data_IF_675290246824
#
_entry.id   IF_675290246824
#
_cell.length_a   1.000
_cell.length_b   1.000
_cell.length_c   1.000
_cell.angle_alpha   90.00
_cell.angle_beta   90.00
_cell.angle_gamma   90.00
#
_symmetry.space_group_name_H-M   'P 1'
#
loop_
_entity.id
_entity.type
_entity.pdbx_description
1 polymer ?
#
# COMPACT_ATOMS: atom_id res chain seq x y z
N UNK A 1 10.52 15.94 -20.89
CA UNK A 1 10.80 14.85 -19.81
C UNK A 1 9.94 14.32 -18.76
N UNK A 2 9.62 13.38 -18.08
CA UNK A 2 8.68 12.70 -17.13
C UNK A 2 9.50 13.51 -15.37
N UNK A 3 7.91 13.68 -15.35
CA UNK A 3 7.85 14.37 -13.61
C UNK A 3 7.15 13.46 -12.90
N UNK A 4 7.12 13.84 -11.58
CA UNK A 4 6.53 13.55 -10.32
C UNK A 4 4.97 13.65 -11.22
N UNK A 5 4.44 14.31 -11.62
CA UNK A 5 2.92 14.33 -12.30
C UNK A 5 2.47 13.32 -13.01
N UNK A 6 3.71 12.73 -14.03
CA UNK A 6 3.81 11.50 -14.68
C UNK A 6 3.66 10.28 -14.22
N UNK A 7 3.56 10.11 -12.25
CA UNK A 7 4.20 8.77 -11.93
C UNK A 7 2.29 8.20 -11.08
N UNK A 8 2.34 7.40 -10.84
CA UNK A 8 1.70 6.53 -10.33
C UNK A 8 2.39 5.38 -9.10
N UNK A 9 1.80 5.85 -8.29
CA UNK A 9 2.77 4.95 -6.84
C UNK A 9 1.73 4.06 -6.36
N UNK A 10 2.35 3.17 -6.03
CA UNK A 10 1.59 2.07 -4.64
C UNK A 10 1.64 1.77 -3.66
N UNK A 11 1.46 1.55 -2.78
CA UNK A 11 1.88 1.45 -1.42
C UNK A 11 1.00 0.70 -0.72
N UNK A 12 1.89 -0.31 -0.37
CA UNK A 12 1.82 -1.58 0.21
C UNK A 12 2.80 -2.08 1.71
N UNK A 13 1.65 -2.56 2.40
CA UNK A 13 2.46 -2.99 4.05
C UNK A 13 2.94 -4.89 3.65
N UNK A 14 3.95 -5.24 4.25
CA UNK A 14 4.28 -6.58 4.37
C UNK A 14 4.00 -7.13 6.07
N UNK A 15 4.95 -7.65 6.45
CA UNK A 15 5.21 -8.16 7.65
C UNK A 15 5.05 -6.70 9.07
N UNK A 16 3.97 -6.41 9.40
CA UNK A 16 4.26 -4.54 10.03
C UNK A 16 4.54 -5.39 11.30
N UNK A 17 5.27 -4.05 11.95
CA UNK A 17 6.14 -4.15 13.17
C UNK A 17 5.11 -2.59 13.82
N UNK A 18 5.89 -2.55 15.23
CA UNK A 18 5.11 -0.97 15.73
C UNK A 18 6.51 -0.05 15.09
N UNK A 19 7.28 -0.23 14.57
CA UNK A 19 7.96 0.88 13.35
C UNK A 19 7.67 1.17 12.44
N UNK A 20 6.35 0.09 12.07
CA UNK A 20 6.16 0.32 10.67
C UNK A 20 5.06 1.76 11.02
N UNK A 21 4.06 1.61 11.63
CA UNK A 21 2.92 3.25 11.95
C UNK A 21 3.94 4.39 12.58
N UNK A 22 5.45 4.45 12.90
CA UNK A 22 5.99 4.94 14.20
C UNK A 22 6.67 5.82 12.62
N UNK A 23 7.50 5.14 11.94
CA UNK A 23 8.39 5.76 11.19
C UNK A 23 8.48 5.49 9.76
N UNK A 24 8.32 4.00 9.20
CA UNK A 24 8.09 3.41 7.67
C UNK A 24 6.27 4.10 7.14
N UNK A 25 5.68 4.07 7.38
CA UNK A 25 4.72 4.19 6.87
C UNK A 25 4.21 6.37 6.74
N UNK A 26 4.57 6.45 8.03
CA UNK A 26 4.51 8.06 8.09
C UNK A 26 5.52 8.87 7.16
N UNK A 27 6.88 8.26 7.10
CA UNK A 27 7.58 8.46 5.64
C UNK A 27 6.87 8.15 4.56
N UNK A 28 6.59 7.30 4.10
CA UNK A 28 6.01 6.82 3.06
C UNK A 28 4.87 7.89 2.47
N UNK A 29 4.05 8.59 3.50
CA UNK A 29 2.62 9.66 3.68
C UNK A 29 3.45 10.87 3.27
N UNK A 30 4.53 11.06 3.25
CA UNK A 30 5.55 12.68 3.54
C UNK A 30 5.47 12.47 1.81
N UNK A 31 5.99 11.64 0.77
CA UNK A 31 6.29 11.43 -0.69
C UNK A 31 4.77 11.53 -0.90
N UNK A 32 3.65 10.58 -0.79
CA UNK A 32 2.24 10.44 -1.09
C UNK A 32 1.80 12.07 -1.15
N UNK A 33 1.74 12.24 -0.25
CA UNK A 33 1.32 13.73 -0.04
C UNK A 33 2.19 15.27 -1.24
N UNK A 34 3.26 14.75 -1.63
CA UNK A 34 4.05 15.41 -2.41
C UNK A 34 3.73 15.16 -3.83
N UNK A 35 3.47 13.50 -4.07
CA UNK A 35 2.99 13.39 -5.29
C UNK A 35 1.94 13.94 -5.91
N UNK A 36 1.07 14.05 -5.31
CA UNK A 36 -0.55 14.24 -4.93
C UNK A 36 -0.40 15.54 -5.52
N UNK A 37 0.54 17.21 -4.24
CA UNK A 37 0.62 17.64 -4.86
C UNK A 37 1.29 18.37 -5.77
N UNK A 38 2.17 17.61 -6.41
CA UNK A 38 3.07 17.66 -7.94
C UNK A 38 1.92 17.04 -8.93
N UNK A 39 0.38 16.70 -8.91
CA UNK A 39 -0.06 16.35 -9.69
C UNK A 39 -0.13 14.85 -10.35
N UNK A 40 0.66 14.25 -9.75
CA UNK A 40 0.75 12.24 -9.80
C UNK A 40 -0.43 11.99 -9.59
N UNK A 41 -0.24 10.23 -8.79
CA UNK A 41 -1.07 9.35 -8.32
C UNK A 41 -0.45 8.66 -7.66
N UNK A 42 -1.37 8.49 -6.42
CA UNK A 42 -0.84 7.65 -5.41
C UNK A 42 -2.20 6.50 -5.26
N UNK A 43 -1.63 5.65 -4.93
CA UNK A 43 -3.03 4.29 -4.84
C UNK A 43 -2.80 3.62 -3.59
N UNK A 44 -3.39 3.27 -2.42
CA UNK A 44 -3.29 2.81 -1.36
C UNK A 44 -4.44 1.47 -1.19
N UNK A 45 -3.83 0.22 -0.41
CA UNK A 45 -5.07 -0.73 -0.67
C UNK A 45 -5.20 -0.94 0.94
N UNK A 46 -5.41 -2.47 1.48
CA UNK A 46 -5.21 -3.10 2.87
C UNK A 46 -6.67 -2.60 3.31
N UNK A 47 -7.56 -2.37 2.87
CA UNK A 47 -8.91 -1.95 3.44
C UNK A 47 -9.42 -2.98 4.75
N UNK A 48 -9.21 -4.08 4.81
CA UNK A 48 -9.01 -4.84 5.64
C UNK A 48 -8.15 -4.68 6.86
N UNK A 49 -7.06 -3.96 6.73
CA UNK A 49 -5.88 -3.46 7.54
C UNK A 49 -6.77 -1.69 8.17
N UNK A 50 -7.96 -1.34 7.81
CA UNK A 50 -8.29 -0.52 8.20
C UNK A 50 -9.54 -0.44 9.04
N UNK A 51 -9.82 -1.31 9.52
CA UNK A 51 -10.57 -1.72 10.59
C UNK A 51 -10.52 -0.87 12.01
N UNK A 52 -11.45 -0.22 12.19
CA UNK A 52 -11.71 0.78 13.22
C UNK A 52 -11.67 2.41 12.68
N UNK A 53 -11.16 2.70 11.57
CA UNK A 53 -10.64 3.95 11.09
C UNK A 53 -11.96 4.44 10.31
N UNK A 54 -13.29 4.29 10.35
CA UNK A 54 -14.46 4.99 9.38
C UNK A 54 -14.15 6.05 9.46
N UNK A 55 -14.55 6.89 10.19
CA UNK A 55 -14.90 8.42 10.62
C UNK A 55 -13.64 9.10 9.82
N UNK A 56 -11.99 8.46 10.28
CA UNK A 56 -11.28 9.12 9.81
C UNK A 56 -10.63 8.90 8.08
N UNK A 57 -11.48 7.87 7.66
CA UNK A 57 -11.33 7.38 6.38
C UNK A 57 -12.11 8.69 5.26
N UNK A 58 -13.87 8.98 6.26
CA UNK A 58 -14.74 9.44 5.67
C UNK A 58 -14.46 10.73 5.55
N UNK A 59 -13.89 11.75 6.91
CA UNK A 59 -13.09 12.75 6.65
C UNK A 59 -12.41 13.46 5.95
N UNK A 60 -11.53 12.40 5.19
CA UNK A 60 -10.85 12.91 4.05
C UNK A 60 -10.98 12.27 2.73
N UNK A 61 -12.36 12.52 2.26
CA UNK A 61 -13.17 12.00 1.32
C UNK A 61 -13.06 13.40 0.56
N UNK A 62 -13.02 13.63 -0.82
CA UNK A 62 -12.39 14.58 -1.45
C UNK A 62 -14.29 15.50 -1.99
N UNK A 63 -15.00 14.80 -1.76
CA UNK A 63 -16.55 14.76 -1.61
C UNK A 63 -17.74 13.89 -1.29
N UNK A 64 -18.92 14.34 -1.44
CA UNK A 64 -19.97 13.34 -1.36
C UNK A 64 -19.78 11.83 -1.97
N UNK A 65 -19.53 12.04 -2.93
CA UNK A 65 -19.38 10.78 -4.16
C UNK A 65 -18.26 9.66 -3.78
N UNK A 66 -17.03 10.43 -3.42
CA UNK A 66 -15.96 9.59 -2.47
C UNK A 66 -16.40 9.20 -1.00
N UNK A 67 -16.78 10.22 -0.05
CA UNK A 67 -17.21 9.79 1.28
C UNK A 67 -18.45 8.53 1.40
N UNK A 68 -19.28 8.40 -0.25
CA UNK A 68 -19.95 7.11 0.00
C UNK A 68 -19.29 5.76 -0.86
N UNK A 69 -18.50 6.10 -1.85
CA UNK A 69 -17.63 5.07 -2.05
C UNK A 69 -16.60 4.44 -0.87
N UNK A 70 -15.49 5.46 -0.46
CA UNK A 70 -15.01 4.69 0.89
C UNK A 70 -16.14 3.91 2.11
N UNK A 71 -17.30 5.11 2.54
CA UNK A 71 -18.55 3.63 3.39
C UNK A 71 -18.43 2.94 2.75
N UNK A 72 -18.66 2.18 1.45
CA UNK A 72 -19.30 1.29 0.91
C UNK A 72 -18.08 0.24 0.89
N UNK A 73 -16.87 0.83 0.43
CA UNK A 73 -15.52 -0.39 0.88
C UNK A 73 -14.85 -0.71 2.46
N UNK A 74 -15.28 0.19 3.11
CA UNK A 74 -15.38 0.14 4.54
C UNK A 74 -16.09 -0.70 5.08
N UNK A 75 -17.66 -0.46 4.81
CA UNK A 75 -18.63 -1.75 5.27
C UNK A 75 -18.27 -2.50 4.66
N UNK A 76 -18.04 -3.31 3.28
CA UNK A 76 -17.61 -4.35 2.75
C UNK A 76 -16.72 -4.99 3.48
N UNK A 77 -15.33 -4.54 3.45
CA UNK A 77 -14.08 -5.10 4.22
C UNK A 77 -14.42 -5.78 5.72
N UNK A 78 -15.23 -4.53 6.51
CA UNK A 78 -15.58 -5.28 7.66
C UNK A 78 -16.63 -6.13 7.80
N UNK A 79 -17.59 -6.45 6.91
CA UNK A 79 -18.02 -7.45 6.47
C UNK A 79 -17.60 -8.70 6.05
N UNK A 80 -16.57 -8.78 5.02
CA UNK A 80 -15.55 -9.54 5.21
C UNK A 80 -14.96 -10.31 5.95
N UNK A 81 -14.15 -9.31 6.78
CA UNK A 81 -13.81 -9.93 7.62
C UNK A 81 -14.35 -10.46 9.36
N UNK A 82 -15.47 -9.99 9.46
CA UNK A 82 -16.65 -10.98 10.29
C UNK A 82 -17.06 -12.62 9.56
N UNK A 83 -18.07 -12.32 8.22
CA UNK A 83 -17.54 -13.75 7.56
C UNK A 83 -16.24 -14.81 7.45
N UNK A 84 -15.07 -14.26 7.00
CA UNK A 84 -14.13 -15.19 7.21
C UNK A 84 -13.71 -15.75 8.93
N UNK A 85 -14.39 -15.02 9.62
CA UNK A 85 -13.65 -14.56 11.11
C UNK A 85 -12.33 -14.59 11.30
N UNK A 86 -11.74 -13.78 10.53
CA UNK A 86 -10.53 -13.30 10.72
C UNK A 86 -10.03 -11.73 10.60
N UNK A 87 -9.79 -10.77 11.49
CA UNK A 87 -9.11 -9.62 11.16
C UNK A 87 -7.87 -9.72 10.87
N UNK A 88 -7.26 -8.66 9.98
CA UNK A 88 -5.60 -8.60 9.20
C UNK A 88 -4.85 -7.79 10.81
N UNK A 89 -4.89 -9.13 11.45
CA UNK A 89 -3.83 -9.25 12.54
C UNK A 89 -3.06 -10.51 13.49
N UNK A 90 -1.91 -10.90 12.70
CA UNK A 90 -1.46 -11.87 12.91
C UNK A 90 -0.96 -12.00 13.92
N UNK A 91 -0.24 -13.35 14.93
CA UNK A 91 0.54 -13.34 15.64
C UNK A 91 2.00 -12.66 15.58
N UNK A 92 2.47 -12.94 14.61
CA UNK A 92 3.47 -11.91 14.24
C UNK A 92 3.39 -10.25 14.15
N UNK A 93 2.64 -9.51 14.20
CA UNK A 93 2.64 -8.07 14.57
C UNK A 93 2.31 -8.33 15.95
N UNK A 94 1.31 -9.22 16.62
CA UNK A 94 2.05 -8.53 18.03
C UNK A 94 3.32 -8.98 18.75
N UNK A 95 4.14 -10.08 17.91
CA UNK A 95 5.23 -10.28 18.23
C UNK A 95 6.48 -9.06 17.80
N UNK A 96 5.88 -8.19 17.07
CA UNK A 96 6.45 -6.72 16.73
C UNK A 96 5.95 -5.86 17.47
N UNK A 97 5.40 -5.86 18.08
CA UNK A 97 5.04 -4.77 19.22
C UNK A 97 3.90 -4.09 18.92
N UNK A 98 2.85 -4.60 18.24
CA UNK A 98 1.07 -3.96 17.78
C UNK A 98 0.23 -4.67 18.81
N UNK A 99 -0.44 -4.23 19.63
CA UNK A 99 -1.46 -4.56 20.83
C UNK A 99 -3.02 -4.84 20.05
N UNK A 100 -3.28 -3.80 18.89
CA UNK A 100 -4.60 -3.81 18.51
C UNK A 100 -4.99 -3.71 16.99
N UNK A 101 -5.88 -4.23 16.40
CA UNK A 101 -6.60 -3.76 15.15
C UNK A 101 -5.98 -2.27 15.03
N UNK A 102 -6.61 -1.63 15.74
CA UNK A 102 -6.89 -0.12 16.00
C UNK A 102 -5.47 0.34 15.83
N UNK A 103 -4.92 0.38 16.12
CA UNK A 103 -3.03 0.58 16.46
C UNK A 103 -2.33 -0.08 15.49
N UNK A 104 -2.52 -0.91 14.75
CA UNK A 104 -1.87 -1.63 13.52
C UNK A 104 -2.79 -0.63 12.46
N UNK A 105 -3.94 -0.51 12.27
CA UNK A 105 -4.61 0.19 11.49
C UNK A 105 -4.15 1.63 11.54
N UNK A 106 -4.14 2.39 12.18
CA UNK A 106 -3.95 3.86 12.57
C UNK A 106 -2.38 3.82 11.91
N UNK A 107 -1.32 3.05 11.79
CA UNK A 107 -0.29 2.57 11.47
C UNK A 107 -0.33 2.65 9.79
N UNK A 108 -1.34 1.31 9.47
CA UNK A 108 -1.75 1.53 7.80
C UNK A 108 -2.42 2.78 7.19
N UNK A 109 -2.79 3.34 7.85
CA UNK A 109 -3.56 4.70 7.51
C UNK A 109 -2.32 5.84 6.82
N UNK A 110 -1.53 6.05 7.70
CA UNK A 110 -0.57 6.67 7.72
C UNK A 110 0.10 6.53 6.35
N UNK A 111 0.59 5.50 5.97
CA UNK A 111 1.34 5.46 4.16
C UNK A 111 0.64 6.18 3.35
N UNK A 112 -1.14 6.65 3.33
CA UNK A 112 -1.40 7.09 2.47
C UNK A 112 -1.62 8.79 2.83
N UNK A 113 -0.52 9.34 3.74
CA UNK A 113 -0.37 10.84 3.65
C UNK A 113 -1.59 11.47 4.60
N UNK A 114 -1.78 12.35 4.04
CA UNK A 114 -2.70 13.37 4.29
C UNK A 114 -3.51 14.23 3.50
N UNK A 115 -3.25 13.93 2.40
CA UNK A 115 -4.32 14.29 1.16
C UNK A 115 -5.71 13.94 1.42
N UNK A 116 -6.81 14.54 0.72
CA UNK A 116 -8.52 13.83 0.14
C UNK A 116 -8.25 12.51 -0.72
N UNK A 117 -8.74 11.88 -0.28
CA UNK A 117 -9.35 10.43 -0.81
C UNK A 117 -9.74 10.85 -2.75
N UNK A 118 -9.49 10.51 -3.30
CA UNK A 118 -10.62 11.03 -4.19
C UNK A 118 -11.88 9.87 -4.93
N UNK A 119 -11.70 8.65 -4.15
CA UNK A 119 -12.66 8.04 -4.80
C UNK A 119 -11.80 6.84 -4.35
N UNK A 120 -12.79 5.08 -4.64
CA UNK A 120 -12.50 3.97 -4.44
C UNK A 120 -12.51 3.37 -5.80
N UNK A 121 -11.40 3.00 -6.08
CA UNK A 121 -11.22 1.81 -7.22
C UNK A 121 -11.06 0.28 -6.97
N UNK A 122 -11.51 -0.52 -7.87
CA UNK A 122 -11.62 -1.54 -7.68
C UNK A 122 -10.10 -2.22 -8.55
N UNK A 123 -9.18 -3.49 -7.99
CA UNK A 123 -8.38 -4.13 -8.70
C UNK A 123 -8.42 -4.31 -10.51
N UNK A 124 -8.10 -4.19 -10.86
CA UNK A 124 -7.25 -3.58 -12.76
C UNK A 124 -8.20 -2.50 -12.66
N UNK A 125 -8.80 -1.60 -11.88
CA UNK A 125 -9.18 -0.71 -12.56
C UNK A 125 -8.27 0.58 -12.44
N UNK A 126 -7.99 1.42 -13.70
CA UNK A 126 -7.06 2.74 -13.43
C UNK A 126 -7.57 3.62 -13.18
N UNK A 127 -7.10 4.37 -12.17
CA UNK A 127 -7.87 6.29 -11.43
C UNK A 127 -8.34 6.85 -12.44
N UNK A 128 -9.26 7.48 -12.67
CA UNK A 128 -9.64 8.48 -13.35
C UNK A 128 -8.90 9.48 -13.73
N UNK A 129 -8.17 10.08 -12.78
CA UNK A 129 -7.69 11.13 -12.58
C UNK A 129 -6.14 11.40 -11.53
N UNK A 130 -5.25 12.09 -11.92
CA UNK A 130 -4.51 12.51 -10.46
C UNK A 130 -5.19 12.48 -9.05
N UNK A 131 -4.49 12.30 -8.13
CA UNK A 131 -4.81 12.28 -6.92
C UNK A 131 -4.72 11.00 -6.31
N UNK A 132 -4.92 10.66 -5.06
CA UNK A 132 -5.11 9.89 -3.90
C UNK A 132 -6.22 9.02 -4.06
N UNK A 133 -5.74 7.53 -4.13
CA UNK A 133 -7.16 6.78 -4.52
C UNK A 133 -7.26 5.33 -3.63
N UNK A 134 -7.89 5.18 -2.77
CA UNK A 134 -7.99 3.92 -2.14
C UNK A 134 -8.79 2.53 -2.72
N UNK A 135 -7.47 1.50 -3.21
CA UNK A 135 -8.24 0.38 -4.08
C UNK A 135 -8.83 -0.85 -2.91
N UNK A 136 -10.28 -1.21 -3.35
CA UNK A 136 -10.84 -1.68 -2.96
C UNK A 136 -10.18 -3.50 -3.19
N UNK A 137 -9.57 -4.31 -2.51
CA UNK A 137 -8.81 -5.43 -2.99
C UNK A 137 -9.76 -6.23 -2.33
N UNK A 138 -10.63 -6.09 -1.41
CA UNK A 138 -11.52 -7.14 -1.21
C UNK A 138 -12.35 -7.61 -2.03
N UNK A 139 -12.46 -9.66 -2.39
CA UNK A 139 -13.56 -9.60 -3.51
C UNK A 139 -14.98 -9.51 -3.59
N UNK A 140 -15.75 -9.01 -4.10
CA UNK A 140 -17.12 -8.52 -4.67
C UNK A 140 -17.94 -9.76 -4.08
N UNK A 141 -19.17 -9.97 -3.41
CA UNK A 141 -19.66 -11.13 -3.29
C UNK A 141 -19.87 -12.03 -4.89
N UNK A 142 -19.35 -13.27 -4.53
CA UNK A 142 -19.96 -14.23 -5.76
C UNK A 142 -19.18 -15.89 -5.52
N UNK A 143 -20.33 -16.23 -5.88
CA UNK A 143 -20.28 -17.67 -5.40
C UNK A 143 -18.43 -18.62 -5.57
N UNK A 144 -17.65 -18.48 -4.17
CA UNK A 144 -16.39 -18.54 -4.47
C UNK A 144 -16.15 -20.46 -4.27
N UNK A 145 -15.85 -20.63 -5.42
CA UNK A 145 -15.73 -22.02 -5.89
C UNK A 145 -14.35 -22.40 -5.12
N UNK A 146 -13.26 -22.03 -4.85
CA UNK A 146 -12.01 -22.15 -4.56
C UNK A 146 -11.83 -21.86 -2.98
N UNK A 147 -12.46 -21.57 -1.92
CA UNK A 147 -12.16 -20.92 -0.95
C UNK A 147 -12.31 -19.36 -0.69
N UNK A 148 -11.73 -19.40 0.26
CA UNK A 148 -11.76 -17.87 0.96
C UNK A 148 -10.20 -17.40 0.60
N UNK A 149 -10.26 -16.13 -0.25
CA UNK A 149 -8.34 -15.40 -0.22
C UNK A 149 -8.13 -14.85 0.68
N UNK A 150 -6.71 -14.94 1.35
CA UNK A 150 -6.27 -14.36 2.69
C UNK A 150 -5.40 -13.37 1.73
N UNK A 151 -5.21 -12.09 2.03
CA UNK A 151 -4.49 -10.90 1.49
C UNK A 151 -2.96 -12.26 1.65
N UNK A 152 -2.04 -11.61 0.88
CA UNK A 152 -0.66 -11.67 1.06
C UNK A 152 -0.01 -10.64 0.15
N UNK A 153 1.39 -10.36 0.92
CA UNK A 153 2.37 -9.43 -0.04
C UNK A 153 2.11 -9.29 -1.42
N UNK A 154 2.61 -10.42 -2.33
CA UNK A 154 2.54 -10.59 -3.48
C UNK A 154 1.15 -10.26 -4.31
N UNK A 155 -0.33 -10.48 -3.84
CA UNK A 155 -1.15 -10.58 -4.08
C UNK A 155 -1.76 -8.82 -4.24
N UNK A 156 -1.14 -7.66 -3.38
CA UNK A 156 -1.58 -7.02 -3.10
C UNK A 156 -0.68 -5.97 -3.88
N UNK A 157 0.67 -6.13 -3.95
CA UNK A 157 1.24 -5.91 -5.23
C UNK A 157 0.82 -5.62 -6.50
N UNK A 158 0.52 -7.03 -6.68
CA UNK A 158 0.02 -7.37 -8.25
C UNK A 158 -1.33 -6.31 -8.42
N UNK A 159 -2.39 -6.13 -7.55
CA UNK A 159 -3.35 -5.69 -7.69
C UNK A 159 -3.13 -4.21 -7.57
N UNK A 160 -1.90 -3.41 -6.88
CA UNK A 160 -1.65 -2.30 -7.08
C UNK A 160 -1.05 -2.07 -8.53
N UNK A 161 -0.19 -3.13 -8.88
CA UNK A 161 0.41 -2.76 -10.21
C UNK A 161 -0.36 -2.70 -11.68
N UNK A 162 -1.66 -3.61 -11.27
CA UNK A 162 -2.89 -3.53 -11.96
C UNK A 162 -3.49 -2.62 -11.91
N UNK A 163 -3.45 -1.76 -11.24
CA UNK A 163 -4.32 -0.27 -11.23
C UNK A 163 -3.43 0.75 -11.65
N UNK A 164 -1.93 0.41 -12.63
CA UNK A 164 -1.40 1.13 -13.05
C UNK A 164 -0.31 1.65 -12.39
N UNK A 165 0.43 1.35 -11.22
CA UNK A 165 1.35 1.61 -10.30
C UNK A 165 2.51 1.40 -11.08
N UNK A 166 3.57 2.26 -11.34
CA UNK A 166 5.01 2.09 -12.12
C UNK A 166 6.05 2.30 -11.20
N UNK A 167 5.72 2.05 -9.97
CA UNK A 167 6.65 2.14 -8.59
C UNK A 167 5.54 1.82 -7.62
N UNK A 168 6.17 0.45 -6.71
CA UNK A 168 5.52 0.17 -5.46
C UNK A 168 6.31 0.68 -4.32
N UNK A 169 5.65 1.39 -3.29
CA UNK A 169 6.41 1.43 -1.80
C UNK A 169 5.83 0.31 -0.95
N UNK A 170 7.20 -0.41 -0.33
CA UNK A 170 6.49 -1.52 0.59
C UNK A 170 6.64 -1.25 1.84
N UNK A 171 6.49 -1.03 3.02
CA UNK A 171 6.94 -0.98 4.05
C UNK A 171 6.54 -2.48 5.20
N UNK A 172 7.76 -2.66 5.47
CA UNK A 172 8.07 -4.06 6.29
C UNK A 172 8.53 -4.13 7.87
N UNK A 173 8.22 -4.57 8.52
CA UNK A 173 8.52 -4.02 9.87
C UNK A 173 9.84 -6.08 10.08
N UNK A 174 9.33 -6.90 9.29
CA UNK A 174 10.11 -7.98 9.92
C UNK A 174 10.93 -8.88 8.69
N UNK A 175 11.41 -7.66 7.62
CA UNK A 175 12.42 -8.31 6.86
C UNK A 175 12.03 -9.22 5.37
N UNK A 176 10.57 -8.69 5.21
CA UNK A 176 10.12 -9.33 3.93
C UNK A 176 11.22 -9.61 2.63
N UNK A 177 11.56 -10.69 2.57
CA UNK A 177 12.61 -10.52 1.04
C UNK A 177 11.62 -10.32 -0.46
N UNK A 178 10.45 -10.20 -0.81
CA UNK A 178 10.04 -10.40 -1.87
C UNK A 178 10.49 -9.09 -2.79
N UNK A 179 9.74 -9.38 -3.74
CA UNK A 179 10.24 -8.35 -5.01
C UNK A 179 9.08 -8.31 -5.87
N UNK A 180 9.56 -8.11 -7.05
CA UNK A 180 7.82 -7.89 -8.14
C UNK A 180 8.60 -8.26 -9.62
N UNK A 181 7.58 -8.79 -10.58
CA UNK A 181 7.91 -9.36 -11.51
C UNK A 181 7.98 -8.29 -12.94
N UNK A 182 7.19 -7.58 -12.68
CA UNK A 182 6.33 -6.71 -13.42
C UNK A 182 6.52 -4.93 -13.18
N UNK A 183 6.98 -4.08 -11.63
CA UNK A 183 7.04 -2.79 -11.81
C UNK A 183 7.99 -2.70 -10.15
N UNK A 184 8.75 -2.09 -10.27
CA UNK A 184 9.90 -1.81 -9.21
C UNK A 184 8.91 -1.98 -7.82
N UNK A 185 9.76 -2.47 -6.88
CA UNK A 185 9.81 -2.37 -5.19
C UNK A 185 10.35 -2.26 -4.48
N UNK A 186 10.02 -0.63 -4.27
CA UNK A 186 11.09 -0.40 -2.95
C UNK A 186 10.90 -0.62 -1.57
N UNK A 187 11.62 -1.47 -0.93
CA UNK A 187 11.56 -1.74 0.26
C UNK A 187 11.83 -1.00 1.56
N UNK A 188 11.06 -0.54 2.37
CA UNK A 188 11.08 0.99 3.28
C UNK A 188 10.84 -0.45 4.79
N UNK A 189 11.99 -0.51 5.94
CA UNK A 189 12.17 -0.41 6.87
C UNK A 189 11.71 0.68 8.06
N UNK A 190 10.75 0.51 9.32
CA UNK A 190 11.23 1.57 10.29
C UNK A 190 11.91 0.85 11.26
N UNK A 191 12.58 -0.11 11.24
CA UNK A 191 13.23 -0.96 12.12
C UNK A 191 15.11 -1.09 11.81
N UNK A 192 15.74 -0.40 12.22
CA UNK A 192 16.77 -0.33 12.05
C UNK A 192 17.61 -1.19 12.22
N UNK A 193 17.45 -2.07 12.83
CA UNK A 193 17.96 -3.92 13.18
C UNK A 193 17.57 -4.42 12.22
N UNK A 194 16.57 -4.25 11.68
CA UNK A 194 15.99 -5.45 10.48
C UNK A 194 17.11 -4.54 9.29
N UNK A 195 17.06 -3.39 9.18
CA UNK A 195 17.78 -3.00 7.80
C UNK A 195 19.19 -3.03 8.18
N UNK A 196 20.09 -3.12 9.29
CA UNK A 196 21.22 -3.46 9.39
C UNK A 196 21.74 -5.24 8.94
N UNK A 197 21.05 -5.70 9.04
CA UNK A 197 20.83 -7.50 9.29
C UNK A 197 20.33 -7.80 7.54
N UNK A 198 19.88 -6.95 6.89
CA UNK A 198 19.28 -7.19 5.28
C UNK A 198 19.56 -6.00 4.72
N UNK A 199 20.38 -5.20 4.70
CA UNK A 199 21.03 -4.17 4.17
C UNK A 199 21.20 -4.42 2.90
N UNK A 200 21.25 -5.70 1.97
CA UNK A 200 21.65 -6.24 0.66
C UNK A 200 20.16 -6.08 0.47
N UNK A 201 19.48 -6.52 1.01
CA UNK A 201 17.96 -6.50 0.67
C UNK A 201 16.64 -5.14 0.95
N UNK A 202 16.55 -4.27 1.87
CA UNK A 202 16.14 -3.74 2.50
C UNK A 202 16.77 -1.81 1.86
N UNK A 203 15.79 -1.34 0.88
CA UNK A 203 16.13 -0.02 -0.20
C UNK A 203 16.09 0.86 1.12
N UNK A 204 15.62 1.09 2.08
CA UNK A 204 15.16 2.00 2.58
C UNK A 204 15.19 1.62 4.40
N UNK A 205 16.07 2.91 5.04
CA UNK A 205 16.18 2.55 6.97
C UNK A 205 15.83 4.07 6.92
N UNK A 206 13.97 3.74 7.40
CA UNK A 206 13.12 4.67 7.93
C UNK A 206 13.41 5.24 9.59
N UNK A 207 13.84 3.58 10.44
CA UNK A 207 14.20 3.48 11.68
C UNK A 207 15.24 4.84 12.08
N UNK A 208 15.82 5.44 11.34
CA UNK A 208 16.81 6.69 11.64
C UNK A 208 15.96 7.76 12.16
N UNK A 209 14.44 7.61 11.88
CA UNK A 209 13.43 8.44 12.31
C UNK A 209 13.21 8.83 13.93
N UNK A 210 13.53 7.38 14.00
CA UNK A 210 13.01 7.08 15.74
C UNK A 210 14.33 7.13 16.63
N UNK A 211 15.10 7.21 16.13
CA UNK A 211 16.74 7.37 17.17
C UNK A 211 17.10 8.78 16.67
N UNK A 212 16.03 9.64 15.85
CA UNK A 212 16.19 10.97 16.13
C UNK A 212 17.54 11.40 15.04
N UNK A 213 18.30 10.51 14.30
CA UNK A 213 18.99 10.76 13.46
C UNK A 213 19.02 11.70 12.27
N UNK A 214 17.74 11.48 11.86
CA UNK A 214 17.15 12.43 10.62
C UNK A 214 15.58 12.59 11.23
N UNK A 215 15.12 13.49 10.63
CA UNK A 215 13.43 14.35 11.02
C UNK A 215 13.00 13.65 9.90
N UNK A 216 11.54 13.13 10.28
CA UNK A 216 10.97 12.47 9.30
C UNK A 216 10.37 13.29 8.29
N UNK A 217 10.45 14.76 8.07
CA UNK A 217 10.76 15.26 7.03
C UNK A 217 12.04 15.12 6.14
N UNK A 218 12.77 15.15 6.48
CA UNK A 218 14.08 14.71 5.79
C UNK A 218 14.15 13.01 5.51
N UNK A 219 13.54 12.39 6.02
CA UNK A 219 12.92 10.75 5.79
C UNK A 219 12.53 11.17 4.15
N UNK A 220 11.32 11.57 4.44
CA UNK A 220 10.47 11.97 3.28
C UNK A 220 11.01 12.28 1.67
N UNK A 221 12.08 13.34 2.13
CA UNK A 221 12.95 13.86 1.19
C UNK A 221 13.61 12.54 0.62
N UNK A 222 14.33 11.80 1.48
CA UNK A 222 15.81 10.91 0.66
C UNK A 222 14.64 9.96 0.46
N UNK A 223 13.31 9.23 0.48
CA UNK A 223 12.80 8.21 0.05
C UNK A 223 12.15 8.64 -1.39
N UNK A 224 12.03 10.41 -1.43
CA UNK A 224 11.39 10.80 -2.78
C UNK A 224 12.64 10.77 -3.79
N UNK A 225 13.76 11.08 -3.31
CA UNK A 225 14.92 10.76 -4.20
C UNK A 225 14.92 9.50 -4.86
N UNK A 226 14.76 8.79 -3.97
CA UNK A 226 14.67 7.17 -4.12
C UNK A 226 14.07 6.84 -5.19
N UNK A 227 12.89 7.26 -5.11
CA UNK A 227 11.66 6.90 -6.01
C UNK A 227 11.86 7.75 -7.49
N UNK A 228 12.47 9.00 -7.44
CA UNK A 228 12.60 9.56 -8.44
C UNK A 228 14.10 8.98 -9.29
N UNK A 229 14.84 8.22 -8.76
CA UNK A 229 15.98 7.77 -9.11
C UNK A 229 15.82 6.23 -9.46
N UNK A 230 14.66 5.56 -9.03
CA UNK A 230 14.43 4.20 -9.37
C UNK A 230 13.24 4.14 -10.78
N UNK A 231 12.30 5.45 -10.50
CA UNK A 231 11.78 5.76 -12.05
C UNK A 231 12.25 6.34 -13.04
N UNK A 232 13.62 6.45 -13.06
CA UNK A 232 14.44 7.19 -13.39
C UNK A 232 15.42 5.97 -14.24
N UNK A 233 15.41 4.71 -13.92
CA UNK A 233 16.37 3.27 -14.08
C UNK A 233 17.17 2.77 -13.47
N UNK A 234 17.60 2.92 -12.05
CA UNK A 234 18.06 2.82 -11.42
C UNK A 234 17.43 1.63 -10.66
N UNK A 235 17.84 0.31 -10.55
CA UNK A 235 17.28 -1.10 -9.94
C UNK A 235 17.22 -0.77 -8.76
N UNK A 236 15.78 -0.62 -7.86
CA UNK A 236 15.80 -1.45 -6.44
C UNK A 236 16.51 -2.55 -6.20
N UNK A 237 16.62 -2.79 -5.04
CA UNK A 237 17.35 -4.22 -4.31
C UNK A 237 16.83 -5.33 -4.60
N UNK A 238 15.03 -5.41 -5.08
CA UNK A 238 14.86 -6.90 -5.11
C UNK A 238 14.67 -7.17 -6.30
N UNK A 239 15.31 -5.82 -7.47
CA UNK A 239 15.42 -6.17 -9.30
C UNK A 239 16.99 -6.25 -9.40
N UNK A 240 18.05 -5.66 -8.52
CA UNK A 240 19.06 -6.27 -8.45
C UNK A 240 19.49 -7.51 -8.02
N UNK A 241 18.89 -8.22 -7.04
CA UNK A 241 18.47 -9.41 -5.93
C UNK A 241 18.24 -10.25 -7.47
N UNK A 242 17.09 -10.05 -8.64
CA UNK A 242 16.63 -10.54 -9.07
C UNK A 242 15.24 -11.43 -8.54
N UNK A 243 14.95 -11.09 -7.78
CA UNK A 243 13.42 -11.36 -7.28
C UNK A 243 12.48 -10.97 -7.89
N UNK A 244 11.58 -12.12 -9.05
CA UNK A 244 10.55 -11.96 -9.56
C UNK A 244 9.20 -12.40 -9.11
N UNK A 245 8.60 -12.12 -7.61
CA UNK A 245 8.00 -13.15 -7.37
C UNK A 245 6.30 -12.42 -7.60
N UNK A 246 5.07 -13.04 -8.49
CA UNK A 246 4.02 -12.30 -8.82
C UNK A 246 2.65 -13.35 -8.48
N UNK A 247 1.46 -13.08 -8.03
CA UNK A 247 0.23 -13.93 -7.91
C UNK A 247 -0.52 -13.32 -8.58
N UNK A 248 -1.32 -14.11 -9.23
CA UNK A 248 -2.83 -13.71 -10.27
C UNK A 248 -3.75 -14.69 -9.52
N UNK A 249 -4.23 -13.49 -8.50
CA UNK A 249 -5.72 -14.43 -7.62
C UNK A 249 -6.87 -14.37 -8.94
N UNK A 250 -8.02 -15.36 -8.14
CA UNK A 250 -9.11 -15.65 -8.03
C UNK A 250 -10.27 -15.06 -7.51
N UNK A 251 -9.93 -13.40 -7.54
CA UNK A 251 -10.64 -12.63 -7.03
C UNK A 251 -12.04 -12.36 -8.81
N UNK A 252 -13.49 -12.33 -7.83
CA UNK A 252 -14.23 -11.45 -8.25
C UNK A 252 -14.11 -9.79 -8.07
N UNK A 253 -14.04 -8.91 -9.20
CA UNK A 253 -14.07 -7.62 -8.96
C UNK A 253 -15.42 -7.30 -10.23
N UNK A 254 -16.47 -6.79 -9.27
CA UNK A 254 -17.34 -6.84 -10.69
C UNK A 254 -17.24 -5.16 -11.21
N UNK A 255 -16.35 -5.30 -12.32
CA UNK A 255 -16.04 -4.00 -13.19
C UNK A 255 -16.39 -4.04 -14.67
N UNK A 256 -16.72 -3.33 -14.80
CA UNK A 256 -16.84 -3.26 -16.41
C UNK A 256 -15.98 -3.85 -17.29
N UNK A 257 -16.48 -4.37 -18.11
CA UNK A 257 -15.16 -5.23 -19.50
C UNK A 257 -14.19 -3.65 -19.95
N UNK A 258 -13.06 -3.73 -19.91
CA UNK A 258 -11.93 -3.31 -20.34
C UNK A 258 -12.48 -3.06 -22.14
N UNK A 259 -12.65 -3.95 -22.33
CA UNK A 259 -12.77 -3.96 -24.05
C UNK A 259 -14.70 -5.00 -24.35
N UNK A 260 -15.26 -4.78 -25.21
CA UNK A 260 -16.32 -5.67 -25.60
C UNK A 260 -15.77 -6.74 -26.07
N UNK A 261 -16.26 -7.89 -24.41
CA UNK A 261 -16.08 -9.17 -24.96
C UNK A 261 -15.02 -9.76 -24.20
N UNK A 262 -13.99 -8.73 -23.26
CA UNK A 262 -12.97 -9.12 -22.47
C UNK A 262 -13.78 -9.06 -21.16
N UNK A 263 -14.29 -9.74 -20.12
CA UNK A 263 -14.64 -9.84 -18.87
C UNK A 263 -13.39 -9.82 -18.10
N UNK A 264 -13.95 -8.85 -17.07
CA UNK A 264 -12.72 -8.99 -16.31
C UNK A 264 -12.93 -10.14 -15.09
#
# INVERSE_FOLDING_TARGET
>A
PMTLADLTVGCECGGSDATSGLAGNPAEGLIIDRLVDAGGTAIFEESVELIGLREILLARAAGEQARSEIAAAYDKAVDYCRQVRQYSVAPGNFAGGLTTIEEKSMGAMAKSGSRCIQGVIKVAQTPPRPGLWLMDSVPDPHFMQFGYTNPNDTEGIMDLISGGSQVVLFVTGRGSVIGSAVSPLIKITGNSRTYQRMMDDMDFDAGRVLSGEVTLAQAGRELEEMVVAVASGQPSKPEALGHREYFVMYKHQDVPPLEVGCRA
#
